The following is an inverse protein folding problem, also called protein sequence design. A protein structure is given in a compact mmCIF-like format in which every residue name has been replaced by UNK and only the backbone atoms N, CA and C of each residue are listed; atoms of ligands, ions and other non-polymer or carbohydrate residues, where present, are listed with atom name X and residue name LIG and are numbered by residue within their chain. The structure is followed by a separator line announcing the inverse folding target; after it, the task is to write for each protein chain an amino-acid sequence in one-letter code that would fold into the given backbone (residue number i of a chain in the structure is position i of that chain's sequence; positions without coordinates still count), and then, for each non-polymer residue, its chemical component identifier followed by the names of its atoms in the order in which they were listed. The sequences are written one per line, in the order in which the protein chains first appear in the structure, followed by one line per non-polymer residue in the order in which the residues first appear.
data_IF_435981655479
#
_entry.id   IF_435981655479
#
_cell.length_a   1.000
_cell.length_b   1.000
_cell.length_c   1.000
_cell.angle_alpha   90.00
_cell.angle_beta   90.00
_cell.angle_gamma   90.00
#
_symmetry.space_group_name_H-M   'P 1'
#
loop_
_entity.id
_entity.type
_entity.pdbx_description
1 polymer ?
#
# COMPACT_ATOMS: atom_id res chain seq x y z
N UNK A 1 -17.25 -3.62 -6.06
CA UNK A 1 -16.86 -3.01 -5.20
C UNK A 1 -16.28 -3.81 -3.58
N UNK A 2 -16.98 -5.12 -3.64
CA UNK A 2 -16.23 -5.70 -2.15
C UNK A 2 -14.54 -6.73 -2.36
N UNK A 3 -14.58 -6.42 -3.48
CA UNK A 3 -12.83 -6.58 -3.80
C UNK A 3 -12.08 -5.34 -3.70
N UNK A 4 -12.33 -4.47 -4.24
CA UNK A 4 -11.85 -2.90 -3.83
C UNK A 4 -11.74 -2.58 -2.20
N UNK A 5 -13.04 -3.24 -1.51
CA UNK A 5 -13.16 -2.93 -0.28
C UNK A 5 -11.86 -3.74 0.48
N UNK A 6 -11.69 -5.07 -0.27
CA UNK A 6 -10.91 -6.09 0.61
C UNK A 6 -9.09 -5.83 0.56
N UNK A 7 -9.17 -5.02 -0.93
CA UNK A 7 -7.92 -4.27 -1.42
C UNK A 7 -7.30 -3.49 -0.18
N UNK A 8 -8.24 -2.25 0.21
CA UNK A 8 -8.01 -1.23 0.99
C UNK A 8 -7.97 -2.44 2.37
N UNK A 9 -8.65 -2.72 3.17
CA UNK A 9 -8.34 -3.35 4.17
C UNK A 9 -7.29 -4.32 3.94
N UNK A 10 -6.31 -4.97 3.12
CA UNK A 10 -5.38 -5.57 3.00
C UNK A 10 -3.89 -4.52 2.87
N UNK A 11 -3.93 -3.56 2.12
CA UNK A 11 -3.49 -2.55 2.20
C UNK A 11 -3.28 -1.85 3.44
N UNK A 12 -4.25 -1.15 4.11
CA UNK A 12 -4.47 -0.75 5.44
C UNK A 12 -3.63 -1.68 6.48
N UNK A 13 -3.71 -2.57 6.61
CA UNK A 13 -2.79 -3.61 7.63
C UNK A 13 -1.64 -3.65 7.15
N UNK A 14 -1.27 -4.36 6.14
CA UNK A 14 0.30 -3.94 5.24
C UNK A 14 0.87 -3.01 6.22
N UNK A 15 0.60 -1.92 5.84
CA UNK A 15 0.94 -0.46 5.65
C UNK A 15 1.16 -0.58 7.71
N UNK A 16 0.21 -0.63 8.44
CA UNK A 16 0.90 -0.81 9.85
C UNK A 16 1.46 -1.76 10.52
N UNK A 17 1.92 -2.91 9.33
CA UNK A 17 2.57 -3.99 10.19
C UNK A 17 4.21 -3.11 9.48
N UNK A 18 3.86 -2.51 8.23
CA UNK A 18 5.39 -2.34 8.43
C UNK A 18 6.04 -1.06 8.94
N UNK A 19 4.46 0.24 9.55
CA UNK A 19 5.39 1.00 10.75
C UNK A 19 4.95 0.21 12.23
N UNK A 20 5.10 -0.52 12.22
CA UNK A 20 5.48 -1.96 13.40
C UNK A 20 6.63 -1.99 13.49
N UNK A 21 7.09 -2.99 12.37
CA UNK A 21 8.47 -3.06 12.03
C UNK A 21 9.36 -2.39 12.17
N UNK A 22 9.31 -1.14 11.49
CA UNK A 22 10.07 -0.38 11.10
C UNK A 22 10.38 0.47 12.90
N UNK A 23 9.38 0.70 13.71
CA UNK A 23 9.25 1.14 15.12
C UNK A 23 10.47 0.65 16.20
N UNK A 24 10.06 -1.12 15.77
CA UNK A 24 11.03 -1.95 16.04
C UNK A 24 12.18 -1.82 15.91
N UNK A 25 12.85 -1.61 14.99
CA UNK A 25 13.90 -1.08 14.39
C UNK A 25 15.01 0.20 14.17
N UNK A 26 13.91 1.21 15.84
CA UNK A 26 14.37 2.81 15.56
C UNK A 26 13.98 3.24 14.35
N UNK A 27 13.17 3.07 13.26
CA UNK A 27 13.17 3.74 12.41
C UNK A 27 11.91 5.01 12.39
N UNK A 28 12.08 5.80 13.43
CA UNK A 28 10.67 6.31 13.37
C UNK A 28 9.90 6.95 12.34
N UNK A 29 11.06 7.69 11.33
CA UNK A 29 10.53 8.83 10.22
C UNK A 29 9.91 8.05 9.06
N UNK A 30 10.20 6.41 8.79
CA UNK A 30 9.86 5.82 7.88
C UNK A 30 8.52 5.25 8.33
N UNK A 31 8.98 4.52 9.72
CA UNK A 31 7.31 4.17 10.52
C UNK A 31 6.24 4.65 10.49
N UNK A 32 5.88 6.53 10.68
CA UNK A 32 5.31 7.21 10.23
C UNK A 32 5.05 7.83 8.90
N UNK A 33 5.81 7.48 7.78
CA UNK A 33 5.16 7.56 6.26
C UNK A 33 4.29 6.40 6.40
N UNK A 34 4.85 4.96 6.78
CA UNK A 34 4.05 4.21 6.51
C UNK A 34 2.52 4.13 7.52
N UNK A 35 2.41 4.96 8.89
CA UNK A 35 1.62 5.28 9.49
C UNK A 35 0.34 5.91 8.98
N UNK A 36 0.94 7.01 7.68
CA UNK A 36 0.25 7.71 7.25
C UNK A 36 -0.47 7.12 6.17
N UNK A 37 0.08 6.15 5.30
CA UNK A 37 -0.35 5.39 4.17
C UNK A 37 -1.18 4.75 4.95
N UNK A 38 -1.17 3.91 6.16
CA UNK A 38 -1.98 3.02 6.38
C UNK A 38 -3.62 3.77 6.80
N UNK A 39 -3.39 5.13 7.39
CA UNK A 39 -4.57 6.01 7.38
C UNK A 39 -5.56 6.47 6.52
N UNK A 40 -4.51 6.39 5.34
CA UNK A 40 -5.19 7.07 4.22
C UNK A 40 -6.44 5.67 3.40
N UNK A 41 -5.64 3.95 3.22
CA UNK A 41 -6.03 3.17 2.76
C UNK A 41 -7.48 2.80 3.75
N UNK A 42 -7.07 2.74 4.96
CA UNK A 42 -8.26 3.08 6.15
C UNK A 42 -9.67 3.77 5.72
N UNK A 43 -9.33 5.04 5.57
CA UNK A 43 -10.26 5.81 4.80
C UNK A 43 -11.27 5.93 3.72
N UNK A 44 -10.57 4.69 2.75
CA UNK A 44 -10.81 4.63 1.77
C UNK A 44 -11.56 3.51 1.67
N UNK A 45 -11.58 1.87 2.25
CA UNK A 45 -11.89 1.34 3.16
C UNK A 45 -13.11 1.81 3.99
N UNK A 46 -13.37 2.27 4.49
CA UNK A 46 -14.76 3.64 5.59
C UNK A 46 -15.21 3.54 4.34
N UNK A 47 -14.79 4.44 3.29
CA UNK A 47 -15.66 5.33 2.11
C UNK A 47 -16.41 4.28 1.24
N UNK A 48 -16.08 2.83 0.78
CA UNK A 48 -16.44 2.10 0.00
C UNK A 48 -17.82 1.16 0.60
N UNK A 49 -17.28 1.05 2.31
CA UNK A 49 -18.49 0.50 3.14
C UNK A 49 -19.38 1.52 3.40
N UNK A 50 -19.73 2.98 3.34
CA UNK A 50 -20.54 3.24 3.11
C UNK A 50 -21.08 3.74 1.81
N UNK A 51 -20.63 3.66 1.07
CA UNK A 51 -20.93 3.62 -0.59
C UNK A 51 -21.95 2.48 -0.77
N UNK A 52 -21.71 1.38 -0.24
CA UNK A 52 -22.28 0.72 -0.32
C UNK A 52 -23.28 0.03 0.70
N UNK A 53 -23.34 1.43 1.49
CA UNK A 53 -24.76 1.39 2.96
C UNK A 53 -24.32 -0.59 3.90
N UNK A 54 -22.86 -0.73 3.68
CA UNK A 54 -23.04 -1.86 4.61
C UNK A 54 -22.65 -1.70 6.23
N UNK A 55 -24.23 -2.54 7.19
CA UNK A 55 -23.34 -2.51 8.20
C UNK A 55 -22.59 -3.61 9.15
N UNK A 56 -22.20 -4.36 8.25
CA UNK A 56 -21.63 -5.73 7.95
C UNK A 56 -20.64 -5.65 6.84
N UNK A 57 -19.23 -5.53 6.86
CA UNK A 57 -19.15 -5.84 5.26
C UNK A 57 -18.62 -7.06 5.19
N UNK A 58 -18.26 -7.42 4.47
CA UNK A 58 -17.73 -8.83 3.77
C UNK A 58 -16.53 -9.27 4.23
N UNK A 59 -16.08 -10.40 4.18
CA UNK A 59 -14.98 -10.89 5.24
C UNK A 59 -13.91 -10.35 4.36
N UNK A 60 -12.75 -10.34 4.59
CA UNK A 60 -11.28 -10.02 4.00
C UNK A 60 -10.80 -11.53 3.65
N UNK A 61 -10.93 -12.14 4.53
CA UNK A 61 -10.43 -13.99 4.13
C UNK A 61 -11.33 -14.38 3.23
N UNK A 62 -12.37 -13.95 2.48
CA UNK A 62 -13.07 -14.82 1.69
C UNK A 62 -12.56 -14.50 0.12
N UNK A 63 -12.17 -13.56 0.13
CA UNK A 63 -11.13 -13.25 -1.20
C UNK A 63 -9.84 -13.80 -1.50
N UNK A 64 -9.81 -13.80 -2.28
CA UNK A 64 -8.50 -14.86 -3.27
C UNK A 64 -7.85 -14.24 -4.13
N UNK A 65 -6.88 -13.66 -4.27
CA UNK A 65 -5.74 -12.56 -5.58
C UNK A 65 -5.25 -14.16 -6.26
N UNK A 66 -5.35 -13.98 -7.58
CA UNK A 66 -4.34 -14.84 -8.39
C UNK A 66 -2.81 -15.30 -8.11
N UNK A 67 -2.41 -14.09 -7.31
CA UNK A 67 -1.10 -13.81 -6.64
C UNK A 67 -1.10 -14.16 -5.12
N UNK A 68 0.13 -14.76 -4.13
CA UNK A 68 -0.17 -15.27 -2.77
C UNK A 68 -0.96 -14.06 -2.16
N UNK A 69 -0.11 -12.55 -2.35
CA UNK A 69 -0.70 -11.27 -2.24
C UNK A 69 -1.33 -10.57 -2.96
N UNK A 70 -2.18 -9.57 -2.22
CA UNK A 70 -2.79 -8.64 -3.41
C UNK A 70 -2.13 -7.66 -4.17
N UNK A 71 -2.55 -7.02 -4.99
CA UNK A 71 -2.11 -6.45 -5.76
C UNK A 71 -1.58 -5.22 -4.93
N UNK A 72 -1.71 -4.50 -4.22
CA UNK A 72 -1.40 -3.21 -3.37
C UNK A 72 -0.34 -3.69 -2.12
N UNK A 73 0.01 -4.96 -2.29
CA UNK A 73 0.64 -5.52 -1.18
C UNK A 73 2.81 -5.81 -1.22
N UNK A 74 2.95 -5.27 -0.37
CA UNK A 74 4.20 -5.17 -0.18
C UNK A 74 5.16 -6.36 0.17
N UNK A 75 5.87 -7.21 -0.73
CA UNK A 75 6.91 -8.11 -0.05
C UNK A 75 7.83 -7.65 1.14
N UNK A 76 7.40 -8.50 1.93
CA UNK A 76 8.36 -8.60 3.37
C UNK A 76 9.68 -8.62 3.05
N UNK A 77 10.61 -9.38 1.96
CA UNK A 77 11.70 -9.11 1.73
C UNK A 77 12.45 -8.11 0.75
N UNK A 78 11.47 -6.70 0.85
CA UNK A 78 11.92 -5.66 0.13
C UNK A 78 12.31 -4.91 1.61
N UNK A 79 11.74 -4.84 2.88
CA UNK A 79 12.32 -4.40 3.44
C UNK A 79 13.97 -4.29 4.55
N UNK A 80 14.32 -3.62 4.82
CA UNK A 80 16.09 -3.20 4.98
C UNK A 80 15.45 -2.15 6.39
N UNK A 81 16.03 -2.69 7.77
CA UNK A 81 16.01 -1.77 8.82
C UNK A 81 16.88 -0.59 8.80
N UNK A 82 17.47 -0.82 7.93
CA UNK A 82 18.24 0.81 7.62
C UNK A 82 17.87 1.66 6.08
N UNK A 83 16.69 1.46 5.61
CA UNK A 83 15.86 1.87 4.71
C UNK A 83 15.57 3.44 5.25
N UNK A 84 15.14 4.34 4.29
CA UNK A 84 15.22 5.61 4.21
C UNK A 84 14.13 6.06 3.96
N UNK A 85 13.45 7.19 4.40
CA UNK A 85 11.89 7.63 3.82
C UNK A 85 11.69 7.34 2.08
N UNK A 86 12.77 7.99 1.21
CA UNK A 86 13.11 7.63 0.01
C UNK A 86 12.60 6.33 -0.47
N UNK A 87 12.99 5.25 -0.14
CA UNK A 87 12.57 3.31 -0.30
C UNK A 87 11.59 3.17 0.40
N UNK A 88 10.76 3.42 0.92
CA UNK A 88 9.82 3.52 1.56
C UNK A 88 8.69 4.00 0.42
N UNK A 89 8.89 5.22 0.31
CA UNK A 89 8.14 6.26 -0.71
C UNK A 89 8.26 5.63 -2.06
N UNK A 90 9.08 4.17 -1.97
CA UNK A 90 9.38 3.77 -3.85
C UNK A 90 8.34 2.77 -3.83
N UNK A 91 8.36 2.04 -2.47
CA UNK A 91 7.59 0.88 -2.36
C UNK A 91 6.25 0.91 -2.39
N UNK A 92 5.70 2.18 -1.81
CA UNK A 92 4.60 2.99 -2.26
C UNK A 92 3.93 3.08 -3.29
N UNK A 93 4.90 3.91 -3.70
CA UNK A 93 4.82 4.35 -5.19
C UNK A 93 4.32 2.86 -6.47
N UNK A 94 4.97 2.19 -5.96
CA UNK A 94 5.36 0.96 -7.02
C UNK A 94 3.82 -0.13 -6.48
N UNK A 95 2.89 -0.03 -5.26
CA UNK A 95 1.65 -1.06 -4.65
C UNK A 95 0.75 0.00 -5.29
N UNK A 96 0.87 1.43 -5.44
CA UNK A 96 -0.34 1.97 -5.67
C UNK A 96 -0.15 2.55 -7.31
N UNK A 97 0.92 2.39 -7.79
CA UNK A 97 0.77 2.01 -9.49
C UNK A 97 0.15 0.22 -10.04
N UNK A 98 0.72 -0.23 -8.80
CA UNK A 98 -0.23 -1.74 -9.34
C UNK A 98 -1.82 -1.58 -9.20
N UNK A 99 -2.11 -1.06 -8.16
CA UNK A 99 -3.66 -0.71 -7.61
C UNK A 99 -3.94 0.05 -8.50
N UNK A 100 -3.53 0.76 -8.92
CA UNK A 100 -4.10 1.76 -10.35
C UNK A 100 -4.19 1.26 -11.60
N UNK A 101 -3.09 -0.01 -12.17
CA UNK A 101 -3.22 -0.83 -12.95
C UNK A 101 -4.04 -1.86 -12.97
N UNK A 102 -4.68 -2.21 -11.62
CA UNK A 102 -5.53 -3.38 -11.16
C UNK A 102 -7.21 -2.71 -11.75
N UNK A 103 -6.99 -1.68 -11.19
CA UNK A 103 -9.00 -1.12 -11.34
C UNK A 103 -8.96 -0.15 -13.01
N UNK A 104 -7.92 0.03 -13.41
CA UNK A 104 -7.52 0.01 -15.30
C UNK A 104 -7.94 -0.93 -15.91
N UNK A 105 -7.86 -1.93 -15.74
CA UNK A 105 -7.70 -3.36 -15.98
C UNK A 105 -9.51 -3.73 -15.89
N UNK A 106 -9.96 -3.52 -14.91
CA UNK A 106 -11.38 -3.86 -14.51
C UNK A 106 -12.42 -2.83 -15.56
N UNK A 107 -11.99 -1.25 -15.20
CA UNK A 107 -12.45 -0.63 -16.32
C UNK A 107 -12.61 -0.94 -17.67
N UNK A 108 -11.72 -1.20 -18.46
CA UNK A 108 -11.66 -2.01 -19.59
C UNK A 108 -12.21 -2.93 -19.69
N UNK A 109 -12.82 -4.17 -19.25
CA UNK A 109 -13.24 -5.28 -18.99
C UNK A 109 -14.18 -4.92 -19.39
N UNK A 110 -14.92 -6.33 -20.41
CA UNK A 110 -16.14 -6.60 -20.15
C UNK A 110 -17.32 -6.85 -19.55
N UNK A 111 -17.43 -5.93 -18.62
CA UNK A 111 -17.99 -5.96 -17.09
C UNK A 111 -19.55 -5.20 -17.34
N UNK A 112 -20.38 -5.37 -16.42
CA UNK A 112 -21.75 -4.17 -16.06
C UNK A 112 -20.88 -2.96 -16.10
N UNK A 113 -21.48 -1.66 -16.64
CA UNK A 113 -21.40 -0.44 -16.84
C UNK A 113 -21.20 0.69 -15.52
N UNK A 114 -22.05 -0.44 -14.69
CA UNK A 114 -21.65 0.20 -13.45
C UNK A 114 -20.68 -0.35 -12.31
N UNK A 115 -19.95 -1.68 -13.02
CA UNK A 115 -18.84 -2.25 -12.35
C UNK A 115 -17.51 -1.45 -12.83
N UNK A 116 -17.49 -0.88 -14.29
CA UNK A 116 -16.65 -0.37 -14.73
C UNK A 116 -16.50 1.46 -14.15
N UNK A 117 -17.75 1.85 -14.43
CA UNK A 117 -17.34 3.08 -13.55
C UNK A 117 -17.18 3.53 -12.45
N UNK A 118 -17.42 2.33 -11.20
CA UNK A 118 -16.88 2.09 -10.51
C UNK A 118 -14.96 2.00 -10.10
N UNK A 119 -14.67 0.87 -10.89
CA UNK A 119 -13.74 0.53 -11.25
C UNK A 119 -12.33 1.94 -11.68
N UNK A 120 -13.29 2.46 -12.45
CA UNK A 120 -12.49 3.95 -12.88
C UNK A 120 -12.57 5.04 -12.19
N UNK A 121 -13.56 4.85 -11.29
CA UNK A 121 -13.49 5.97 -10.27
C UNK A 121 -12.08 5.64 -9.51
N UNK A 122 -12.03 4.24 -8.81
CA UNK A 122 -10.78 3.49 -8.06
C UNK A 122 -9.39 4.13 -8.54
N UNK A 123 -9.61 3.83 -10.31
CA UNK A 123 -8.19 3.73 -10.59
C UNK A 123 -8.00 5.27 -10.20
N UNK A 124 -8.90 6.25 -10.50
CA UNK A 124 -8.85 7.86 -10.80
C UNK A 124 -7.62 7.96 -9.37
N UNK A 125 -8.40 7.48 -7.75
CA UNK A 125 -8.15 7.46 -6.51
C UNK A 125 -6.43 6.75 -6.45
N UNK A 126 -6.38 5.97 -6.79
CA UNK A 126 -5.05 5.28 -6.77
C UNK A 126 -4.10 6.48 -7.67
N UNK A 127 -4.15 6.80 -8.96
CA UNK A 127 -3.72 7.32 -9.66
C UNK A 127 -3.12 8.94 -8.54
N UNK A 128 -4.09 9.66 -7.88
CA UNK A 128 -4.27 10.53 -6.97
C UNK A 128 -3.28 10.20 -5.54
N UNK A 129 -3.05 8.52 -5.23
CA UNK A 129 -1.96 8.20 -3.93
C UNK A 129 -0.89 8.27 -4.88
N UNK A 130 -0.19 8.02 -6.30
CA UNK A 130 0.64 8.19 -6.66
C UNK A 130 1.56 8.90 -7.15
N UNK A 131 0.92 10.35 -7.12
CA UNK A 131 1.19 12.18 -7.30
C UNK A 131 1.45 12.55 -5.81
N UNK A 132 0.72 12.13 -5.09
CA UNK A 132 0.86 12.29 -3.60
C UNK A 132 2.10 11.63 -3.01
N UNK A 133 2.49 10.63 -3.44
CA UNK A 133 3.81 9.68 -3.00
C UNK A 133 4.83 10.54 -4.11
N UNK A 134 4.75 10.70 -5.33
CA UNK A 134 5.79 11.62 -5.57
C UNK A 134 6.28 12.62 -5.57
N UNK A 135 5.09 13.36 -4.76
CA UNK A 135 5.49 15.11 -4.01
C UNK A 135 5.83 15.33 -2.90
N UNK A 136 5.44 13.11 -2.39
CA UNK A 136 6.78 13.44 -0.69
C UNK A 136 8.09 12.98 -1.41
N UNK A 137 8.15 11.64 -2.29
CA UNK A 137 9.52 11.81 -3.00
C UNK A 137 10.04 12.93 -3.17
N UNK A 138 9.69 13.90 -3.88
CA UNK A 138 10.46 15.23 -4.12
C UNK A 138 11.03 16.05 -2.95
N UNK A 139 11.00 15.52 -2.40
CA UNK A 139 11.48 15.30 -0.78
C UNK A 139 12.71 15.07 -0.03
N UNK A 140 12.75 13.75 -0.87
CA UNK A 140 13.91 12.95 -0.27
C UNK A 140 14.54 12.57 -1.10
N UNK A 141 15.72 12.93 -1.14
CA UNK A 141 16.92 12.64 -2.29
C UNK A 141 17.21 11.11 -2.19
N UNK A 142 17.79 10.83 -3.54
CA UNK A 142 17.51 9.29 -3.95
C UNK A 142 19.26 9.02 -2.68
N UNK A 143 18.99 7.98 -1.76
CA UNK A 143 20.17 7.62 -1.03
C UNK A 143 21.24 7.27 -1.73
N UNK A 144 22.69 7.34 -1.49
CA UNK A 144 24.06 6.93 -2.31
C UNK A 144 24.07 5.34 -2.02
N UNK A 145 24.47 4.56 -3.21
CA UNK A 145 24.70 3.25 -3.02
C UNK A 145 25.44 2.47 -1.92
N UNK A 146 24.51 1.66 -1.30
CA UNK A 146 25.14 0.46 -0.13
C UNK A 146 24.95 1.25 0.99
N UNK A 147 23.40 2.01 0.87
CA UNK A 147 22.49 2.07 1.75
C UNK A 147 22.38 1.24 3.04
N UNK A 148 22.47 0.04 2.24
CA UNK A 148 21.84 -1.02 2.68
C UNK A 148 22.84 -1.86 3.89
N UNK A 149 24.26 -1.21 3.23
CA UNK A 149 25.47 -1.98 4.37
C UNK A 149 25.59 -1.57 5.61
N UNK A 150 25.54 -2.32 6.25
CA UNK A 150 25.58 -2.54 7.91
C UNK A 150 26.93 -2.61 7.80
N UNK A 151 28.04 -2.22 8.90
CA UNK A 151 29.02 -1.98 9.04
C UNK A 151 29.51 -2.66 10.71
N UNK A 152 28.28 -2.45 11.27
CA UNK A 152 28.05 -3.26 12.48
C UNK A 152 26.73 -3.90 13.18
N UNK A 153 26.85 -5.26 11.79
CA UNK A 153 25.36 -5.61 12.43
C UNK A 153 25.05 -6.45 13.28
N UNK A 154 23.80 -6.18 13.92
CA UNK A 154 23.36 -7.23 14.93
C UNK A 154 23.94 -8.87 15.26
N UNK A 155 24.55 -9.01 15.99
CA UNK A 155 25.09 -10.23 17.07
C UNK A 155 23.66 -11.19 16.32
N UNK A 156 23.88 -12.14 15.33
CA UNK A 156 23.34 -13.19 15.70
C UNK A 156 23.88 -14.08 16.70
N UNK A 157 23.13 -14.73 17.73
CA UNK A 157 23.09 -15.06 19.24
C UNK A 157 23.11 -16.37 18.55
N UNK A 158 24.21 -17.89 18.07
CA UNK A 158 23.92 -18.67 18.31
C UNK A 158 23.31 -19.74 18.94
#
# INVERSE_FOLDING_TARGET
MAWAWAMEVEAAERYQELAEQMLTHHNAEVAALFAKLAGIEGKHRDQIAQQMGWTRPPDPGSFRWRTPEGPETTDYGELHYLMQPYHALKLAEHNEERAAQFFEHFAAAKLPSDVRAAAAAMAAEERGHVQLIREWLAKYPEPEPGWDEDLDPPAVAD
#
